data_IF_662834517149
#
_entry.id   IF_662834517149
#
_cell.length_a   1.000
_cell.length_b   1.000
_cell.length_c   1.000
_cell.angle_alpha   90.00
_cell.angle_beta   90.00
_cell.angle_gamma   90.00
#
_symmetry.space_group_name_H-M   'P 1'
#
loop_
_entity.id
_entity.type
_entity.pdbx_description
1 polymer ?
#
# COMPACT_ATOMS: atom_id res chain seq x y z
N UNK A 1 4.01 -26.60 3.69
CA UNK A 1 4.69 -25.72 4.62
C UNK A 1 4.48 -26.35 5.93
N UNK A 2 5.32 -26.49 6.74
CA UNK A 2 4.95 -26.80 8.17
C UNK A 2 4.05 -25.36 8.94
N UNK A 3 3.79 -25.53 10.13
CA UNK A 3 2.89 -24.73 10.94
C UNK A 3 3.84 -23.18 11.00
N UNK A 4 4.94 -23.77 11.63
CA UNK A 4 6.29 -22.50 11.99
C UNK A 4 6.71 -22.14 10.93
N UNK A 5 7.07 -22.75 9.56
CA UNK A 5 7.27 -22.17 8.48
C UNK A 5 6.45 -20.99 7.92
N UNK A 6 5.12 -21.31 7.95
CA UNK A 6 4.14 -20.57 7.50
C UNK A 6 4.33 -19.30 8.67
N UNK A 7 4.24 -19.61 9.87
CA UNK A 7 4.36 -18.43 10.57
C UNK A 7 5.46 -17.28 10.28
N UNK A 8 6.41 -18.24 9.99
CA UNK A 8 7.79 -16.93 9.78
C UNK A 8 7.54 -16.08 8.68
N UNK A 9 7.16 -17.23 7.08
CA UNK A 9 6.46 -16.25 5.94
C UNK A 9 5.59 -15.05 6.57
N UNK A 10 4.73 -15.30 6.74
CA UNK A 10 3.37 -14.33 6.98
C UNK A 10 4.17 -13.10 8.20
N UNK A 11 5.08 -13.54 9.05
CA UNK A 11 5.95 -12.69 9.58
C UNK A 11 6.38 -11.31 9.02
N UNK A 12 7.70 -12.11 8.20
CA UNK A 12 8.56 -11.56 6.89
C UNK A 12 6.90 -10.76 5.75
N UNK A 13 6.06 -11.43 5.85
CA UNK A 13 5.33 -10.53 4.54
C UNK A 13 4.32 -9.48 5.24
N UNK A 14 4.12 -9.44 6.61
CA UNK A 14 3.82 -8.29 7.20
C UNK A 14 4.25 -7.46 7.89
N UNK A 15 5.68 -7.41 7.84
CA UNK A 15 6.70 -6.35 8.04
C UNK A 15 7.03 -5.28 6.55
N UNK A 16 7.27 -6.23 5.82
CA UNK A 16 7.50 -5.70 4.39
C UNK A 16 6.23 -4.96 4.28
N UNK A 17 4.87 -5.85 4.02
CA UNK A 17 3.74 -4.84 4.05
C UNK A 17 3.17 -3.82 4.64
N UNK A 18 3.91 -3.42 5.67
CA UNK A 18 3.40 -2.92 6.73
C UNK A 18 4.52 -1.73 6.79
N UNK A 19 6.29 -1.88 6.15
CA UNK A 19 6.71 -0.75 5.68
C UNK A 19 6.58 -0.19 4.12
N UNK A 20 5.86 -0.94 3.54
CA UNK A 20 5.08 0.11 2.38
C UNK A 20 3.77 0.64 2.54
N UNK A 21 3.22 0.52 3.64
CA UNK A 21 2.15 1.37 3.89
C UNK A 21 2.20 2.14 4.88
N UNK A 22 4.01 2.39 5.61
CA UNK A 22 4.18 4.05 6.57
C UNK A 22 5.10 4.54 5.04
N UNK A 23 5.37 3.77 4.38
CA UNK A 23 6.05 4.86 3.19
C UNK A 23 4.86 5.56 1.96
N UNK A 24 3.61 4.88 2.00
CA UNK A 24 2.61 5.93 1.55
C UNK A 24 1.82 6.77 2.43
N UNK A 25 2.38 6.49 4.25
CA UNK A 25 1.67 7.70 4.72
C UNK A 25 2.76 8.45 4.89
N UNK A 26 4.34 8.42 4.59
CA UNK A 26 4.66 9.46 4.65
C UNK A 26 4.61 10.14 3.35
N UNK A 27 4.42 9.42 2.03
CA UNK A 27 4.44 9.92 0.70
C UNK A 27 3.28 11.12 0.08
N UNK A 28 2.27 10.46 0.93
CA UNK A 28 0.97 11.47 0.81
C UNK A 28 1.34 12.63 1.32
N UNK A 29 1.91 12.79 2.25
CA UNK A 29 2.69 14.26 2.70
C UNK A 29 2.72 15.28 1.78
N UNK A 30 3.70 14.58 0.66
CA UNK A 30 4.24 15.54 -0.44
C UNK A 30 3.37 15.32 -1.84
N UNK A 31 2.03 15.21 -1.83
CA UNK A 31 1.33 14.68 -2.67
C UNK A 31 0.22 15.95 -2.64
N UNK A 32 0.53 16.87 -3.42
CA UNK A 32 -1.05 18.40 -3.22
C UNK A 32 -1.81 17.92 -4.06
N UNK A 33 -1.73 17.33 -5.28
CA UNK A 33 -2.76 17.27 -6.17
C UNK A 33 -3.95 16.40 -4.88
N UNK A 34 -5.28 16.56 -4.93
CA UNK A 34 -6.28 16.47 -4.40
C UNK A 34 -6.68 15.25 -4.90
N UNK A 35 -7.00 14.88 -5.73
CA UNK A 35 -7.06 13.14 -6.38
C UNK A 35 -6.31 12.29 -6.26
N UNK A 36 -4.57 12.65 -6.39
CA UNK A 36 -3.50 11.90 -6.10
C UNK A 36 -3.85 11.57 -4.19
N UNK A 37 -3.48 12.44 -3.89
CA UNK A 37 -3.88 12.32 -2.31
C UNK A 37 -5.19 11.43 -1.71
N UNK A 38 -6.35 11.67 -2.32
CA UNK A 38 -7.64 10.74 -2.27
C UNK A 38 -7.12 9.15 -2.63
N UNK A 39 -6.42 9.15 -3.01
CA UNK A 39 -5.86 7.51 -3.71
C UNK A 39 -4.96 7.17 -2.98
N UNK A 40 -4.23 8.01 -2.01
CA UNK A 40 -3.50 7.59 -1.17
C UNK A 40 -4.39 6.70 -0.04
N UNK A 41 -4.78 7.78 0.42
CA UNK A 41 -6.19 7.76 1.58
C UNK A 41 -6.90 6.75 1.35
N UNK A 42 -7.36 6.19 0.08
CA UNK A 42 -8.33 4.81 0.00
C UNK A 42 -7.43 3.55 -0.07
N UNK A 43 -5.55 3.76 -0.53
CA UNK A 43 -4.83 2.75 -0.49
C UNK A 43 -4.51 2.50 1.18
N UNK A 44 -4.31 3.48 1.76
CA UNK A 44 -3.65 3.17 3.12
C UNK A 44 -5.15 2.87 3.72
N UNK A 45 -6.02 3.14 3.64
CA UNK A 45 -7.14 2.27 4.15
C UNK A 45 -7.40 0.67 4.09
N UNK A 46 -7.06 0.43 2.90
CA UNK A 46 -7.23 -1.17 2.29
C UNK A 46 -6.16 -1.36 3.17
N UNK A 47 -4.74 -0.99 3.01
CA UNK A 47 -3.85 -1.28 3.94
C UNK A 47 -3.76 -1.92 5.20
N UNK A 48 -4.39 -0.92 6.00
CA UNK A 48 -4.62 -1.07 7.09
C UNK A 48 -5.34 -2.01 7.52
N UNK A 49 -6.50 -2.41 6.56
CA UNK A 49 -7.43 -3.94 6.42
C UNK A 49 -6.67 -5.11 6.31
N UNK A 50 -5.73 -4.97 5.31
CA UNK A 50 -4.98 -6.12 4.90
C UNK A 50 -3.46 -6.76 5.61
N UNK A 51 -3.06 -5.50 6.82
CA UNK A 51 -1.92 -5.66 8.15
C UNK A 51 -2.92 -6.40 9.35
N UNK A 52 -4.63 -6.26 9.61
CA UNK A 52 -5.09 -6.74 10.12
C UNK A 52 -5.60 -8.13 10.05
N UNK A 53 -5.82 -8.26 8.64
CA UNK A 53 -5.88 -9.72 8.24
C UNK A 53 -4.29 -10.12 8.56
N UNK A 54 -3.02 -10.31 8.04
CA UNK A 54 -2.05 -10.83 8.57
C UNK A 54 -1.80 -10.72 9.85
N UNK A 55 -2.34 -10.12 10.64
CA UNK A 55 -1.89 -9.71 12.00
C UNK A 55 -2.88 -11.27 12.88
N UNK A 56 -4.16 -10.87 12.53
CA UNK A 56 -4.89 -12.02 13.31
C UNK A 56 -4.37 -13.41 12.72
N UNK A 57 -4.24 -13.59 11.63
CA UNK A 57 -3.52 -14.84 10.69
C UNK A 57 -2.20 -15.51 11.69
N UNK A 58 -1.17 -14.06 12.22
CA UNK A 58 0.26 -14.71 13.06
C UNK A 58 -0.45 -14.84 14.48
N UNK A 59 -1.23 -14.36 15.16
CA UNK A 59 -2.22 -14.95 16.59
C UNK A 59 -2.28 -16.06 16.51
N UNK A 60 -3.20 -16.42 15.70
CA UNK A 60 -3.87 -17.74 15.51
C UNK A 60 -2.86 -19.09 15.32
N UNK A 61 -1.50 -18.25 14.85
CA UNK A 61 -0.33 -19.28 14.88
C UNK A 61 0.58 -19.20 15.77
N UNK A 62 -0.18 -18.52 17.29
CA UNK A 62 0.66 -18.16 18.53
C UNK A 62 1.56 -17.41 18.15
N UNK A 63 1.98 -16.37 16.81
CA UNK A 63 2.73 -15.25 17.13
C UNK A 63 2.65 -14.16 17.29
N UNK A 64 3.68 -12.86 16.87
CA UNK A 64 3.50 -12.14 17.38
C UNK A 64 3.66 -11.09 16.17
N UNK A 65 3.33 -9.62 15.91
CA UNK A 65 3.57 -9.12 14.67
C UNK A 65 4.47 -8.15 15.28
N UNK A 66 5.84 -7.59 14.19
CA UNK A 66 6.50 -7.03 14.41
C UNK A 66 6.00 -5.18 14.50
N UNK A 67 7.03 -4.63 15.20
CA UNK A 67 6.90 -3.07 15.31
C UNK A 67 7.53 -2.32 13.90
N UNK A 68 7.23 -1.94 13.34
CA UNK A 68 7.53 -1.40 12.10
C UNK A 68 7.36 0.28 12.42
N UNK A 69 8.81 0.99 12.23
CA UNK A 69 8.70 1.99 12.37
C UNK A 69 7.84 2.86 11.28
N UNK A 70 7.73 4.36 11.44
CA UNK A 70 7.87 5.24 10.49
C UNK A 70 8.10 5.62 9.29
N UNK A 71 7.42 5.67 8.27
CA UNK A 71 8.79 5.90 7.03
C UNK A 71 9.40 7.47 7.31
N UNK A 72 10.69 7.34 6.86
CA UNK A 72 11.07 9.20 6.53
C UNK A 72 11.56 9.11 5.03
N UNK A 73 10.91 9.80 4.20
CA UNK A 73 10.97 10.59 2.69
C UNK A 73 11.53 11.38 2.47
N UNK A 74 12.79 11.77 1.88
CA UNK A 74 12.93 13.18 0.89
C UNK A 74 12.73 12.61 -0.86
N UNK A 75 11.50 13.23 -0.82
CA UNK A 75 11.49 13.34 -2.19
C UNK A 75 12.51 14.20 -3.10
N UNK A 76 12.65 13.53 -4.45
CA UNK A 76 13.72 14.11 -5.37
C UNK A 76 12.63 15.36 -5.82
N UNK A 77 13.81 16.75 -5.83
CA UNK A 77 12.94 17.82 -7.00
C UNK A 77 12.32 18.42 -5.83
N UNK A 78 10.99 19.71 -6.48
CA UNK A 78 10.40 20.11 -5.59
C UNK A 78 8.74 20.43 -6.29
N UNK A 79 7.85 20.55 -5.62
CA UNK A 79 6.45 20.83 -5.79
C UNK A 79 5.97 19.43 -6.71
N UNK A 80 5.87 19.69 -8.14
CA UNK A 80 5.05 18.43 -8.80
C UNK A 80 6.39 17.61 -9.16
N UNK A 81 7.50 18.31 -9.56
CA UNK A 81 7.99 16.65 -9.47
C UNK A 81 8.71 15.72 -8.16
N UNK A 82 8.54 16.96 -7.22
CA UNK A 82 9.01 15.63 -6.11
C UNK A 82 7.28 14.96 -5.81
N UNK A 83 5.92 15.09 -5.97
CA UNK A 83 5.23 14.67 -6.35
C UNK A 83 5.16 13.10 -7.23
N UNK A 84 5.35 13.72 -8.44
CA UNK A 84 6.18 12.77 -9.38
C UNK A 84 7.15 11.56 -8.93
N UNK A 85 8.21 12.45 -8.38
CA UNK A 85 9.34 11.34 -7.58
C UNK A 85 8.56 10.07 -6.81
N UNK A 86 7.71 10.59 -5.95
CA UNK A 86 6.75 9.94 -4.78
C UNK A 86 5.99 8.91 -5.27
N UNK A 87 5.43 9.23 -6.22
CA UNK A 87 4.19 8.35 -6.81
C UNK A 87 5.38 7.05 -7.66
N UNK A 88 6.20 7.52 -8.57
CA UNK A 88 7.24 6.84 -9.17
C UNK A 88 8.11 5.59 -8.55
N UNK A 89 8.41 5.58 -7.26
CA UNK A 89 8.86 4.98 -6.37
C UNK A 89 8.19 3.98 -5.94
N UNK A 90 6.45 4.63 -5.45
CA UNK A 90 5.28 3.43 -4.90
C UNK A 90 5.05 3.03 -5.89
N UNK A 91 5.04 3.27 -7.14
CA UNK A 91 4.52 2.18 -8.40
C UNK A 91 5.62 1.01 -8.50
N UNK A 92 6.97 1.32 -8.32
CA UNK A 92 7.94 0.71 -8.21
C UNK A 92 8.39 -0.31 -6.90
N UNK A 93 7.92 0.15 -5.90
CA UNK A 93 8.02 -0.43 -4.43
C UNK A 93 7.30 -2.03 -4.42
N UNK A 94 5.79 -1.07 -4.95
CA UNK A 94 4.34 -1.86 -5.40
C UNK A 94 4.48 -3.50 -6.67
N UNK A 95 5.82 -2.81 -7.46
CA UNK A 95 6.10 -3.92 -8.62
C UNK A 95 7.38 -4.74 -7.82
N UNK A 96 7.98 -4.29 -6.98
CA UNK A 96 9.14 -5.20 -6.52
C UNK A 96 9.00 -6.01 -5.21
N UNK A 97 7.11 -5.49 -4.43
CA UNK A 97 6.77 -6.60 -3.39
C UNK A 97 6.32 -7.36 -3.86
N UNK A 98 5.39 -7.25 -5.05
CA UNK A 98 4.80 -8.29 -6.04
C UNK A 98 5.77 -9.78 -6.23
N UNK A 99 6.94 -9.39 -7.03
CA UNK A 99 7.65 -10.10 -7.44
C UNK A 99 8.58 -10.67 -6.64
N UNK A 100 9.05 -10.12 -5.37
CA UNK A 100 9.59 -11.10 -4.13
C UNK A 100 8.39 -12.02 -3.96
N UNK A 101 7.18 -11.84 -3.63
CA UNK A 101 6.21 -12.83 -2.56
C UNK A 101 5.29 -13.60 -3.58
N UNK A 102 4.64 -13.67 -4.87
CA UNK A 102 4.35 -14.28 -5.96
C UNK A 102 4.55 -15.90 -5.96
N UNK A 103 5.90 -16.26 -6.26
CA UNK A 103 6.52 -17.37 -6.00
C UNK A 103 6.37 -17.90 -4.41
N UNK A 104 6.27 -17.09 -3.36
CA UNK A 104 6.42 -17.81 -2.09
C UNK A 104 5.17 -18.26 -1.30
N UNK A 105 4.30 -17.38 -1.97
CA UNK A 105 2.67 -17.37 -1.58
C UNK A 105 2.43 -18.50 -2.07
N UNK A 106 2.72 -18.96 -3.12
CA UNK A 106 2.29 -20.33 -3.76
C UNK A 106 2.83 -21.79 -3.11
N UNK A 107 4.36 -21.28 -2.27
CA UNK A 107 4.24 -22.33 -1.90
C UNK A 107 3.53 -22.65 -0.38
N UNK A 108 2.79 -22.17 0.10
CA UNK A 108 2.01 -22.29 1.42
C UNK A 108 0.86 -23.01 1.23
N UNK A 109 1.12 -24.12 1.60
CA UNK A 109 -0.21 -25.53 1.78
C UNK A 109 -1.12 -24.80 2.26
N UNK A 110 -1.39 -24.08 3.38
CA UNK A 110 -2.93 -23.81 3.93
C UNK A 110 -3.43 -22.98 3.03
N UNK A 111 -5.01 -23.42 2.64
CA UNK A 111 -5.48 -22.49 1.50
C UNK A 111 -6.09 -21.19 2.01
N UNK A 112 -6.59 -21.08 2.85
CA UNK A 112 -7.13 -20.30 3.28
C UNK A 112 -5.97 -18.75 3.48
N UNK A 113 -4.33 -19.35 4.24
CA UNK A 113 -3.44 -18.13 4.15
C UNK A 113 -2.93 -18.04 2.86
N UNK A 114 -2.79 -18.97 2.12
CA UNK A 114 -2.44 -18.71 0.45
C UNK A 114 -3.24 -17.31 -0.42
N UNK A 115 -4.54 -17.88 -0.08
CA UNK A 115 -5.47 -17.01 -0.93
C UNK A 115 -5.74 -15.84 -0.13
N UNK A 116 -5.45 -15.51 1.30
CA UNK A 116 -5.18 -14.06 2.15
C UNK A 116 -4.38 -13.35 1.32
N UNK A 117 -3.20 -13.99 1.10
CA UNK A 117 -1.70 -13.29 0.24
C UNK A 117 -2.44 -12.65 -1.11
N UNK A 118 -2.72 -13.74 -2.13
CA UNK A 118 -3.44 -13.65 -3.05
C UNK A 118 -4.17 -12.77 -3.28
N UNK A 119 -4.93 -12.40 -2.00
CA UNK A 119 -5.62 -10.98 -1.85
C UNK A 119 -4.92 -10.05 -2.28
N UNK A 120 -3.92 -10.08 -1.27
CA UNK A 120 -2.75 -8.55 -1.13
C UNK A 120 -2.26 -8.60 -2.21
N UNK A 121 -1.74 -9.31 -2.43
CA UNK A 121 -0.82 -9.46 -4.15
C UNK A 121 -1.54 -8.49 -5.30
N UNK A 122 -2.96 -9.08 -5.22
CA UNK A 122 -3.98 -8.35 -6.25
C UNK A 122 -3.76 -7.18 -6.15
N UNK A 123 -3.91 -6.69 -5.05
CA UNK A 123 -4.44 -5.46 -4.10
C UNK A 123 -3.64 -4.75 -4.52
N UNK A 124 -2.51 -4.57 -4.11
CA UNK A 124 -1.08 -4.72 -4.10
C UNK A 124 -0.10 -3.88 -6.03
N UNK A 125 -1.41 -4.45 -7.08
CA UNK A 125 -1.03 -4.75 -8.24
C UNK A 125 -1.64 -3.35 -8.85
N UNK A 126 -3.20 -3.40 -7.96
CA UNK A 126 -4.17 -2.36 -8.25
C UNK A 126 -3.64 -0.67 -7.99
N UNK A 127 -2.91 -1.28 -6.64
CA UNK A 127 -1.81 0.49 -6.34
C UNK A 127 -1.42 0.46 -7.29
N UNK A 128 -0.54 -0.37 -7.67
CA UNK A 128 0.71 -0.19 -8.74
C UNK A 128 -0.09 0.61 -10.48
N UNK A 129 -1.30 0.13 -10.56
CA UNK A 129 -2.13 0.87 -11.81
C UNK A 129 -2.23 2.34 -11.13
N UNK A 130 -2.73 2.55 -10.36
CA UNK A 130 -3.06 4.11 -9.69
C UNK A 130 -1.80 4.60 -9.59
N UNK A 131 -1.06 4.44 -9.30
CA UNK A 131 0.53 5.17 -8.85
C UNK A 131 1.12 4.88 -10.36
N UNK A 132 1.02 4.24 -11.71
CA UNK A 132 1.42 4.10 -12.93
C UNK A 132 0.08 5.55 -13.58
N UNK A 133 -1.29 5.38 -13.75
CA UNK A 133 -1.86 6.42 -13.81
C UNK A 133 -1.63 8.26 -13.23
N UNK A 134 -1.29 8.31 -12.13
CA UNK A 134 -0.96 9.24 -11.36
C UNK A 134 -0.14 9.92 -12.21
N UNK A 135 0.99 9.21 -12.22
CA UNK A 135 2.20 9.59 -12.87
C UNK A 135 2.10 9.79 -14.55
N UNK A 136 1.44 9.43 -15.25
CA UNK A 136 0.53 9.87 -16.66
C UNK A 136 -0.34 10.70 -16.64
N UNK A 137 -0.72 11.30 -15.38
CA UNK A 137 -1.77 12.85 -14.75
C UNK A 137 -2.43 12.67 -15.18
N UNK A 138 -2.97 11.03 -14.70
CA UNK A 138 -4.67 10.88 -14.67
C UNK A 138 -5.35 11.13 -13.67
N UNK A 139 -6.69 11.96 -13.37
CA UNK A 139 -7.27 12.59 -11.81
C UNK A 139 -8.23 11.49 -11.71
N UNK A 140 -9.02 10.49 -12.54
CA UNK A 140 -9.74 9.61 -12.46
C UNK A 140 -9.66 8.39 -11.89
N UNK A 141 -8.82 8.17 -11.60
CA UNK A 141 -8.22 7.40 -10.59
C UNK A 141 -9.38 6.45 -9.51
N UNK A 142 -9.81 7.05 -9.06
CA UNK A 142 -10.93 6.38 -7.80
C UNK A 142 -12.11 6.32 -9.06
N UNK A 143 -12.53 6.57 -10.05
CA UNK A 143 -13.65 6.89 -10.74
C UNK A 143 -13.74 8.49 -11.55
N UNK A 144 -14.44 8.30 -12.31
CA UNK A 144 -15.00 9.54 -12.84
C UNK A 144 -16.18 10.10 -12.52
N UNK A 145 -15.95 11.59 -11.87
CA UNK A 145 -17.31 12.40 -11.62
C UNK A 145 -18.00 12.06 -12.67
N UNK A 146 -19.20 12.73 -11.94
CA UNK A 146 -20.43 13.19 -13.12
C UNK A 146 -20.15 14.83 -13.26
N UNK A 147 -20.40 15.04 -14.27
CA UNK A 147 -20.42 15.97 -15.38
C UNK A 147 -21.05 17.34 -14.37
N UNK A 148 -20.14 18.27 -14.43
CA UNK A 148 -19.63 19.83 -13.60
C UNK A 148 -19.53 19.73 -12.52
N UNK A 149 -19.11 18.44 -11.74
CA UNK A 149 -18.29 18.45 -10.24
C UNK A 149 -16.80 18.56 -10.25
N UNK A 150 -16.79 20.29 -9.72
CA UNK A 150 -15.40 20.46 -9.31
C UNK A 150 -15.04 19.92 -8.18
N UNK A 151 -13.58 20.20 -8.00
CA UNK A 151 -12.87 19.87 -6.77
C UNK A 151 -12.82 21.02 -5.74
N UNK A 152 -13.42 21.79 -4.75
CA UNK A 152 -12.97 22.54 -4.14
C UNK A 152 -12.36 22.07 -2.86
N UNK A 153 -11.32 23.27 -2.08
CA UNK A 153 -10.40 22.98 -0.94
C UNK A 153 -9.03 22.34 -1.13
N UNK A 154 -8.16 22.24 -0.33
CA UNK A 154 -7.16 22.18 -0.60
C UNK A 154 -6.66 20.66 0.59
N UNK A 155 -5.82 19.61 0.12
CA UNK A 155 -5.29 18.95 0.94
C UNK A 155 -5.12 19.27 2.95
N UNK A 156 -5.25 18.56 3.18
CA UNK A 156 -5.27 19.19 4.54
C UNK A 156 -3.71 18.67 4.85
N UNK A 157 -2.77 19.52 5.74
CA UNK A 157 -1.64 19.29 6.11
C UNK A 157 -1.51 17.85 6.96
N UNK A 158 -2.35 17.31 7.70
CA UNK A 158 -2.72 15.83 8.52
C UNK A 158 -3.49 15.25 8.24
N UNK A 159 -3.40 13.81 7.86
CA UNK A 159 -4.09 12.88 8.00
C UNK A 159 -5.53 12.50 9.07
N UNK A 160 -7.03 12.83 8.33
CA UNK A 160 -7.86 12.41 9.15
C UNK A 160 -7.96 11.14 9.46
N UNK A 161 -7.71 10.80 11.30
CA UNK A 161 -7.94 9.84 11.79
C UNK A 161 -9.43 9.36 12.38
N UNK A 162 -10.42 8.55 12.55
CA UNK A 162 -10.98 8.36 12.63
C UNK A 162 -11.33 7.91 14.06
#
# INVERSE_FOLDING_TARGET
MKAAEVLDLLREFYRDKASIRERHAAGARFVTNYDFNNTYQYIIAREDVQLRWLADAIVDLAGAVDTVPDADLTPTGKGEQAQRSILTDDSSAAAAFVDRWRDRVEKVTNARHRNMLRVILGETLEHKRFFDLAVAGREDLLGRRADGAGTDGEVLATRWVE
#
